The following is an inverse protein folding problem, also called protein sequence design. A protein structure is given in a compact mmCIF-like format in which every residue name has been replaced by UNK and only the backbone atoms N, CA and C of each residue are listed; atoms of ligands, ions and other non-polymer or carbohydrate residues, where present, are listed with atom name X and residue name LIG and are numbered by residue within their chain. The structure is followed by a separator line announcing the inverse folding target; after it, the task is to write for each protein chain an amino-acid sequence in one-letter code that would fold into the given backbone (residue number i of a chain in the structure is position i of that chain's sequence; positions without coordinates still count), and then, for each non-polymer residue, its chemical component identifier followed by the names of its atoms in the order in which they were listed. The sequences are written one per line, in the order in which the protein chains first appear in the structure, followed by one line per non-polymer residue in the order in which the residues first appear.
data_IF_293502714077
#
_entry.id   IF_293502714077
#
_cell.length_a   1.000
_cell.length_b   1.000
_cell.length_c   1.000
_cell.angle_alpha   90.00
_cell.angle_beta   90.00
_cell.angle_gamma   90.00
#
_symmetry.space_group_name_H-M   'P 1'
#
loop_
_entity.id
_entity.type
_entity.pdbx_description
1 polymer ?
#
# COMPACT_ATOMS: atom_id res chain seq x y z
N UNK A 1 6.99 -16.95 9.41
CA UNK A 1 6.34 -16.86 10.09
C UNK A 1 6.56 -17.42 11.02
N UNK A 2 5.08 -17.44 11.90
CA UNK A 2 5.62 -16.98 13.46
C UNK A 2 5.05 -18.26 14.12
N UNK A 3 6.32 -19.11 14.81
CA UNK A 3 6.08 -20.21 15.14
C UNK A 3 5.07 -19.69 16.61
N UNK A 4 4.86 -19.01 17.28
CA UNK A 4 3.99 -18.47 18.19
C UNK A 4 2.73 -18.86 18.25
N UNK A 5 2.32 -18.53 16.70
CA UNK A 5 1.03 -18.59 15.93
C UNK A 5 0.39 -20.05 16.39
N UNK A 6 1.63 -20.91 15.16
CA UNK A 6 0.94 -22.54 15.28
C UNK A 6 0.78 -22.77 16.72
N UNK A 7 1.86 -22.61 17.69
CA UNK A 7 1.64 -23.26 19.00
C UNK A 7 0.17 -22.77 19.84
N UNK A 8 0.03 -21.70 19.57
CA UNK A 8 -1.28 -21.15 19.93
C UNK A 8 -2.32 -21.70 19.53
N UNK A 9 -2.44 -21.59 17.94
CA UNK A 9 -3.33 -22.30 17.21
C UNK A 9 -3.45 -23.67 17.74
N UNK A 10 -2.63 -24.80 18.50
CA UNK A 10 -2.48 -26.10 18.41
C UNK A 10 -3.42 -25.64 19.67
N UNK A 11 -2.43 -25.11 20.60
CA UNK A 11 -3.42 -24.86 22.18
C UNK A 11 -4.82 -24.81 21.95
N UNK A 12 -5.27 -23.87 21.30
CA UNK A 12 -6.86 -23.61 21.51
C UNK A 12 -7.62 -24.76 21.37
N UNK A 13 -7.04 -25.64 19.88
CA UNK A 13 -7.45 -26.56 19.37
C UNK A 13 -7.64 -27.90 20.29
N UNK A 14 -6.57 -28.17 20.90
CA UNK A 14 -6.50 -29.16 22.00
C UNK A 14 -7.76 -28.85 23.39
N UNK A 15 -7.59 -27.29 24.15
CA UNK A 15 -8.17 -26.93 25.45
C UNK A 15 -9.62 -26.55 25.55
N UNK A 16 -9.99 -26.24 24.18
CA UNK A 16 -11.39 -24.88 24.12
C UNK A 16 -12.24 -26.33 24.59
N UNK A 17 -13.15 -26.11 25.46
CA UNK A 17 -14.42 -26.84 25.24
C UNK A 17 -15.24 -26.54 23.88
N UNK A 18 -16.52 -27.49 23.76
CA UNK A 18 -17.00 -27.38 22.37
C UNK A 18 -17.94 -26.37 21.88
N UNK A 19 -18.77 -25.96 23.09
CA UNK A 19 -19.39 -24.74 23.09
C UNK A 19 -18.43 -23.42 22.66
N UNK A 20 -17.14 -23.12 23.17
CA UNK A 20 -16.46 -22.45 22.43
C UNK A 20 -16.32 -21.92 21.37
N UNK A 21 -16.34 -23.17 21.09
CA UNK A 21 -15.57 -23.92 19.11
C UNK A 21 -17.05 -23.52 18.98
N UNK A 22 -17.63 -24.00 18.50
CA UNK A 22 -19.17 -23.71 18.45
C UNK A 22 -19.62 -22.19 18.40
N UNK A 23 -19.75 -21.84 19.29
CA UNK A 23 -19.77 -20.17 19.64
C UNK A 23 -18.87 -19.28 18.24
N UNK A 24 -17.54 -19.94 18.40
CA UNK A 24 -17.30 -19.18 17.51
C UNK A 24 -17.51 -19.53 16.03
N UNK A 25 -17.59 -20.69 15.38
CA UNK A 25 -18.00 -21.05 14.18
C UNK A 25 -19.54 -20.33 13.62
N UNK A 26 -20.41 -20.78 14.73
CA UNK A 26 -21.77 -19.49 14.67
C UNK A 26 -21.49 -18.30 14.57
N UNK A 27 -20.67 -17.65 15.37
CA UNK A 27 -20.12 -16.20 14.69
C UNK A 27 -20.07 -15.81 13.17
N UNK A 28 -18.69 -16.78 12.91
CA UNK A 28 -18.07 -16.76 11.57
C UNK A 28 -19.34 -16.93 10.39
N UNK A 29 -19.91 -17.86 10.83
CA UNK A 29 -21.17 -18.20 10.07
C UNK A 29 -22.27 -16.86 9.81
N UNK A 30 -22.38 -16.07 11.02
CA UNK A 30 -23.24 -14.75 10.72
C UNK A 30 -22.30 -14.00 10.29
N UNK A 31 -21.30 -13.84 10.50
CA UNK A 31 -20.68 -12.56 9.98
C UNK A 31 -20.68 -12.84 8.49
N UNK A 32 -20.07 -13.90 8.13
CA UNK A 32 -20.50 -14.79 6.50
C UNK A 32 -21.71 -14.29 5.90
N UNK A 33 -22.87 -14.92 6.69
CA UNK A 33 -24.19 -14.37 5.86
C UNK A 33 -24.72 -12.80 5.73
N UNK A 34 -24.10 -12.31 7.00
CA UNK A 34 -24.30 -10.94 6.97
C UNK A 34 -23.67 -9.73 5.56
N UNK A 35 -22.51 -10.48 5.66
CA UNK A 35 -21.60 -9.95 4.31
C UNK A 35 -22.08 -10.37 3.09
N UNK A 36 -22.66 -11.80 2.98
CA UNK A 36 -22.98 -11.75 2.12
C UNK A 36 -24.30 -11.62 1.43
N UNK A 37 -25.38 -11.36 2.26
CA UNK A 37 -26.44 -9.86 2.01
C UNK A 37 -26.17 -8.78 1.40
N UNK A 38 -25.09 -8.14 2.03
CA UNK A 38 -24.49 -6.29 1.38
C UNK A 38 -23.57 -6.86 -0.02
N UNK A 39 -23.46 -8.17 -0.39
CA UNK A 39 -22.63 -8.24 -1.51
C UNK A 39 -23.47 -8.03 -2.88
N UNK A 40 -23.60 -7.06 -3.63
CA UNK A 40 -24.21 -7.45 -4.90
C UNK A 40 -23.77 -8.74 -5.66
N UNK A 41 -22.70 -9.10 -5.85
CA UNK A 41 -22.57 -9.93 -6.09
C UNK A 41 -22.35 -11.92 -5.92
N UNK A 42 -23.30 -11.84 -4.58
CA UNK A 42 -23.53 -12.98 -4.16
C UNK A 42 -24.71 -13.50 -4.31
N UNK A 43 -25.45 -14.80 -5.22
CA UNK A 43 -26.42 -15.53 -5.17
C UNK A 43 -27.52 -15.54 -4.58
N UNK A 44 -28.16 -14.79 -4.30
CA UNK A 44 -29.23 -14.98 -3.20
C UNK A 44 -30.25 -16.13 -3.49
N UNK A 45 -29.98 -17.25 -2.23
CA UNK A 45 -30.81 -18.34 -2.49
C UNK A 45 -32.24 -18.09 -2.95
N UNK A 46 -32.96 -18.05 -4.20
CA UNK A 46 -34.67 -18.05 -4.39
C UNK A 46 -35.14 -16.77 -4.73
N UNK A 47 -35.59 -16.31 -5.35
CA UNK A 47 -36.41 -15.66 -5.80
C UNK A 47 -36.45 -14.10 -6.14
N UNK A 48 -35.63 -13.41 -5.55
CA UNK A 48 -35.55 -12.12 -5.85
C UNK A 48 -34.17 -11.61 -6.32
N UNK A 49 -34.08 -11.04 -7.56
CA UNK A 49 -33.05 -11.00 -8.63
C UNK A 49 -32.69 -9.56 -8.36
N UNK A 50 -32.73 -9.35 -7.35
CA UNK A 50 -32.28 -7.79 -6.60
C UNK A 50 -31.42 -8.22 -5.22
N UNK A 51 -30.58 -9.08 -4.80
CA UNK A 51 -29.76 -8.42 -4.13
C UNK A 51 -29.22 -6.91 -4.20
N UNK A 52 -30.65 -6.20 -3.51
CA UNK A 52 -30.33 -4.65 -3.46
C UNK A 52 -28.68 -4.58 -2.76
N UNK A 53 -27.93 -4.05 -4.05
CA UNK A 53 -26.38 -3.72 -3.10
C UNK A 53 -27.13 -2.47 -2.04
N UNK A 54 -26.15 -2.63 -0.76
CA UNK A 54 -26.90 -1.56 0.04
C UNK A 54 -26.50 -0.21 -1.01
N UNK A 55 -27.74 0.65 -0.95
CA UNK A 55 -27.47 1.85 -1.73
C UNK A 55 -26.79 2.60 -1.05
N UNK A 56 -25.22 2.83 -2.00
CA UNK A 56 -24.39 3.88 -1.73
C UNK A 56 -24.61 4.90 -0.97
N UNK A 57 -25.94 5.46 -0.50
CA UNK A 57 -27.13 6.29 0.49
C UNK A 57 -26.41 6.77 1.72
N UNK A 58 -25.74 5.85 2.40
CA UNK A 58 -25.51 6.11 3.50
C UNK A 58 -24.26 6.15 3.68
N UNK A 59 -22.66 6.09 3.04
CA UNK A 59 -21.29 6.29 3.57
C UNK A 59 -21.80 7.61 3.11
N UNK A 60 -21.16 8.32 3.89
CA UNK A 60 -20.30 9.74 4.03
C UNK A 60 -20.06 9.75 2.46
N UNK A 61 -20.00 11.23 1.91
CA UNK A 61 -18.54 11.31 0.66
C UNK A 61 -17.25 10.91 1.15
N UNK A 62 -16.96 11.46 2.56
CA UNK A 62 -15.68 10.86 3.18
C UNK A 62 -14.84 9.62 3.10
N UNK A 63 -16.35 8.65 3.57
CA UNK A 63 -16.22 7.38 3.54
C UNK A 63 -16.19 6.23 2.25
N UNK A 64 -17.35 6.74 0.79
CA UNK A 64 -17.10 6.16 -0.03
C UNK A 64 -15.38 5.85 -0.72
N UNK A 65 -15.25 4.64 -1.28
CA UNK A 65 -14.52 4.32 -1.59
C UNK A 65 -13.21 4.00 -0.54
N UNK A 66 -13.06 4.10 0.74
CA UNK A 66 -11.92 3.91 1.58
C UNK A 66 -12.56 2.46 2.14
N UNK A 67 -11.20 1.71 2.65
CA UNK A 67 -11.32 0.26 3.43
C UNK A 67 -12.28 1.09 4.58
N UNK A 68 -12.75 -0.58 5.69
CA UNK A 68 -13.68 -0.25 6.96
C UNK A 68 -12.43 0.06 7.70
N UNK A 69 -12.36 0.94 8.53
CA UNK A 69 -11.49 1.27 9.81
C UNK A 69 -10.95 0.02 10.83
N UNK A 70 -9.75 0.03 10.67
CA UNK A 70 -9.31 -1.48 11.75
C UNK A 70 -9.18 -2.81 10.57
N UNK A 71 -9.85 -2.87 9.44
CA UNK A 71 -9.86 -3.88 8.60
C UNK A 71 -8.47 -4.29 7.88
N UNK A 72 -8.52 -5.48 8.05
CA UNK A 72 -7.07 -6.13 7.19
C UNK A 72 -6.33 -5.69 5.71
N UNK A 73 -7.49 -5.10 5.35
CA UNK A 73 -7.85 -4.00 4.08
C UNK A 73 -6.83 -2.74 4.18
N UNK A 74 -7.46 -2.37 5.43
CA UNK A 74 -6.96 -0.69 5.37
C UNK A 74 -5.43 -1.02 5.90
N UNK A 75 -5.34 -1.96 7.29
CA UNK A 75 -3.93 -2.63 7.18
C UNK A 75 -2.89 -2.20 6.09
N UNK A 76 -3.44 -3.68 5.32
CA UNK A 76 -2.61 -3.79 3.96
C UNK A 76 -2.10 -2.42 2.77
N UNK A 77 -3.37 -1.48 2.77
CA UNK A 77 -2.98 -0.13 2.28
C UNK A 77 -1.98 0.34 2.37
N UNK A 78 -2.31 0.63 3.73
CA UNK A 78 -0.90 1.80 4.48
C UNK A 78 0.34 0.84 4.72
N UNK A 79 0.02 -0.72 4.72
CA UNK A 79 1.30 -1.19 4.63
C UNK A 79 2.43 -1.02 2.90
N UNK A 80 1.19 -1.22 2.33
CA UNK A 80 1.82 -0.97 0.71
C UNK A 80 2.15 0.89 0.61
N UNK A 81 1.64 1.77 1.00
CA UNK A 81 1.95 2.93 1.25
C UNK A 81 3.27 3.45 1.36
N UNK A 82 3.50 2.66 2.79
CA UNK A 82 4.84 2.62 3.20
C UNK A 82 6.14 2.32 2.57
N UNK A 83 5.59 0.93 1.44
CA UNK A 83 6.26 0.39 0.86
C UNK A 83 6.95 0.93 -0.26
N UNK A 84 5.89 1.70 -1.16
CA UNK A 84 5.90 2.71 -2.19
C UNK A 84 7.06 3.92 -1.57
N UNK A 85 6.86 4.66 -0.64
CA UNK A 85 7.74 5.49 0.07
C UNK A 85 8.86 5.36 0.22
N UNK A 86 9.36 4.00 0.18
CA UNK A 86 10.69 3.40 0.39
C UNK A 86 11.30 2.46 -0.96
N UNK A 87 10.96 2.69 -1.99
CA UNK A 87 11.24 2.67 -3.22
C UNK A 87 11.23 3.63 -3.60
N UNK A 88 10.59 5.05 -3.48
CA UNK A 88 10.36 6.29 -4.13
C UNK A 88 12.29 6.83 -3.39
N UNK A 89 12.51 6.31 -2.22
CA UNK A 89 13.83 6.76 -1.43
C UNK A 89 15.12 6.08 -2.41
N UNK A 90 14.63 5.04 -2.24
CA UNK A 90 15.69 4.09 -3.69
C UNK A 90 16.19 4.65 -4.61
N UNK A 91 14.85 4.84 -5.20
CA UNK A 91 15.05 5.76 -6.34
C UNK A 91 15.71 6.79 -6.67
N UNK A 92 15.46 7.67 -5.69
CA UNK A 92 16.55 9.12 -5.14
C UNK A 92 17.75 8.78 -5.21
N UNK A 93 18.29 7.59 -4.53
CA UNK A 93 19.22 7.17 -4.07
C UNK A 93 19.92 6.95 -5.19
N UNK A 94 19.61 5.68 -6.03
CA UNK A 94 19.87 5.73 -7.44
C UNK A 94 20.42 7.14 -8.60
N UNK A 95 19.53 8.12 -8.49
CA UNK A 95 19.54 8.77 -8.95
C UNK A 95 21.01 9.50 -8.42
N UNK A 96 20.83 9.71 -7.19
CA UNK A 96 21.73 10.71 -6.84
C UNK A 96 23.48 9.91 -7.09
N UNK A 97 23.29 8.81 -6.96
CA UNK A 97 24.42 8.37 -6.82
C UNK A 97 25.06 7.50 -8.36
N UNK A 98 24.05 7.75 -9.63
CA UNK A 98 24.40 7.66 -10.65
C UNK A 98 24.56 8.68 -11.54
N UNK A 99 23.60 9.82 -11.02
CA UNK A 99 23.32 10.92 -11.51
C UNK A 99 24.91 11.70 -11.62
N UNK A 100 24.55 12.73 -12.20
CA UNK A 100 25.71 14.28 -12.14
C UNK A 100 25.35 15.30 -11.72
N UNK A 101 26.10 15.89 -11.01
CA UNK A 101 25.88 17.24 -10.79
C UNK A 101 25.19 18.32 -11.90
N UNK A 102 24.53 18.94 -11.07
CA UNK A 102 23.51 20.21 -12.04
C UNK A 102 24.67 21.34 -12.14
N UNK A 103 24.57 22.19 -13.58
CA UNK A 103 25.71 22.69 -13.54
C UNK A 103 25.33 24.13 -12.91
N UNK A 104 24.38 24.58 -12.39
CA UNK A 104 24.18 25.86 -11.79
C UNK A 104 23.95 25.49 -10.31
N UNK A 105 23.64 24.37 -9.75
CA UNK A 105 23.50 23.71 -8.21
C UNK A 105 23.66 22.41 -7.93
N UNK A 106 25.40 22.26 -7.56
CA UNK A 106 25.83 21.58 -7.29
C UNK A 106 26.12 20.24 -6.37
N UNK A 107 24.48 20.89 -5.02
CA UNK A 107 23.86 19.61 -4.47
C UNK A 107 23.06 19.33 -4.83
N UNK A 108 22.55 19.52 -6.21
CA UNK A 108 20.94 18.70 -6.93
C UNK A 108 22.17 17.45 -7.96
N UNK A 109 21.07 16.44 -8.38
CA UNK A 109 21.56 15.95 -9.36
C UNK A 109 20.82 15.30 -10.49
N UNK A 110 21.23 15.15 -11.60
CA UNK A 110 20.69 14.78 -13.01
C UNK A 110 20.99 13.99 -13.20
N UNK A 111 19.88 12.89 -14.05
CA UNK A 111 20.42 11.71 -15.03
C UNK A 111 19.53 11.75 -15.92
N UNK A 112 19.70 11.22 -16.95
CA UNK A 112 19.35 10.83 -18.03
C UNK A 112 18.16 9.61 -17.82
N UNK A 113 16.73 9.58 -18.48
CA UNK A 113 15.62 8.62 -18.58
C UNK A 113 16.59 7.00 -18.87
N UNK A 114 16.99 7.40 -20.19
CA UNK A 114 18.24 6.24 -20.83
C UNK A 114 18.80 5.29 -19.70
N UNK A 115 19.96 6.06 -19.03
CA UNK A 115 20.94 5.49 -18.12
C UNK A 115 20.09 5.13 -17.02
N UNK A 116 19.13 5.89 -16.60
CA UNK A 116 18.08 5.29 -15.03
C UNK A 116 17.39 4.38 -15.72
N UNK A 117 16.78 3.86 -16.52
CA UNK A 117 15.70 3.02 -17.30
C UNK A 117 16.94 1.36 -17.64
N UNK A 118 17.95 1.74 -18.11
CA UNK A 118 19.01 0.72 -18.27
C UNK A 118 19.23 -0.31 -16.42
N UNK A 119 19.80 0.67 -16.05
CA UNK A 119 20.00 0.39 -14.22
C UNK A 119 18.96 -0.34 -13.70
N UNK A 120 17.56 0.32 -13.94
CA UNK A 120 16.44 -0.30 -13.30
C UNK A 120 16.21 -1.72 -13.69
N UNK A 121 16.35 -1.86 -15.39
CA UNK A 121 16.04 -3.11 -15.80
C UNK A 121 16.40 -4.36 -14.79
N UNK A 122 17.82 -4.21 -14.12
CA UNK A 122 18.24 -5.46 -13.92
C UNK A 122 17.78 -4.74 -12.15
N UNK A 123 16.98 -4.20 -11.76
CA UNK A 123 16.67 -4.21 -10.20
C UNK A 123 15.27 -4.44 -10.74
N UNK A 124 13.99 -3.37 -11.50
CA UNK A 124 12.91 -3.20 -10.67
C UNK A 124 11.76 -2.98 -11.77
N UNK A 125 11.28 -3.66 -12.48
CA UNK A 125 10.38 -2.67 -13.91
C UNK A 125 9.30 -1.76 -13.89
N UNK A 126 9.34 -1.25 -12.41
CA UNK A 126 8.40 -0.22 -12.19
C UNK A 126 8.98 0.90 -12.27
N UNK A 127 9.79 1.64 -12.80
CA UNK A 127 11.00 2.53 -12.73
C UNK A 127 9.69 3.49 -13.45
N UNK A 128 9.13 3.84 -14.10
CA UNK A 128 8.18 5.04 -14.85
C UNK A 128 6.94 5.03 -13.64
N UNK A 129 6.05 4.09 -13.07
CA UNK A 129 5.54 4.06 -12.06
C UNK A 129 6.03 4.94 -11.00
N UNK A 130 6.97 4.51 -10.48
CA UNK A 130 8.17 5.35 -9.38
C UNK A 130 8.27 6.69 -9.61
N UNK A 131 8.54 7.16 -10.66
CA UNK A 131 9.14 8.34 -11.38
C UNK A 131 7.56 9.16 -11.27
N UNK A 132 6.71 8.84 -11.58
CA UNK A 132 5.28 9.45 -11.47
C UNK A 132 4.83 9.44 -10.28
N UNK A 133 4.95 8.60 -9.36
CA UNK A 133 4.59 8.76 -7.47
C UNK A 133 5.98 9.38 -7.16
N UNK A 134 7.02 10.00 -7.11
CA UNK A 134 7.90 10.37 -6.91
C UNK A 134 7.73 12.16 -7.06
N UNK A 135 7.61 12.35 -8.87
CA UNK A 135 6.51 13.67 -9.06
C UNK A 135 5.99 14.00 -7.72
N UNK A 136 4.87 13.17 -7.75
CA UNK A 136 3.54 13.88 -7.48
C UNK A 136 3.73 14.21 -5.67
N UNK A 137 4.87 13.41 -5.55
CA UNK A 137 5.38 13.79 -3.96
C UNK A 137 6.42 15.08 -3.91
N UNK A 138 6.50 15.93 -5.42
CA UNK A 138 7.66 16.81 -5.28
C UNK A 138 9.27 16.76 -5.57
N UNK A 139 9.55 15.54 -5.37
CA UNK A 139 11.09 14.50 -5.33
C UNK A 139 11.79 15.21 -6.34
N UNK A 140 10.99 14.79 -7.39
CA UNK A 140 11.51 15.10 -9.10
C UNK A 140 11.19 15.65 -9.95
N UNK A 141 11.56 16.17 -11.14
CA UNK A 141 10.43 16.01 -12.25
C UNK A 141 11.51 16.35 -13.41
N UNK A 142 10.51 15.88 -14.34
CA UNK A 142 10.97 15.65 -15.61
C UNK A 142 10.20 15.99 -16.86
N UNK A 143 10.34 16.19 -18.30
CA UNK A 143 9.75 16.84 -19.19
C UNK A 143 8.37 15.77 -19.79
N UNK A 144 7.47 15.85 -19.58
CA UNK A 144 6.48 15.39 -20.80
C UNK A 144 5.62 14.57 -19.19
N UNK A 145 4.34 13.88 -19.77
CA UNK A 145 3.94 13.28 -19.27
C UNK A 145 3.77 11.81 -18.61
N UNK A 146 4.96 11.15 -19.48
CA UNK A 146 5.34 9.67 -19.90
C UNK A 146 6.28 9.60 -19.98
N UNK A 147 7.32 8.71 -20.17
CA UNK A 147 8.70 8.26 -20.26
C UNK A 147 8.27 7.10 -20.85
N UNK A 148 9.08 7.07 -22.26
CA UNK A 148 8.89 5.48 -22.88
C UNK A 148 10.72 5.45 -23.39
N UNK A 149 10.81 4.16 -22.96
CA UNK A 149 12.03 3.77 -23.55
C UNK A 149 12.12 3.84 -25.22
N UNK A 150 14.14 4.32 -25.04
CA UNK A 150 14.17 4.32 -27.02
C UNK A 150 13.37 5.83 -27.82
N UNK A 151 12.40 5.83 -27.27
CA UNK A 151 12.40 7.52 -27.52
C UNK A 151 12.14 8.88 -26.48
N UNK A 152 12.08 8.63 -24.93
CA UNK A 152 12.55 9.47 -24.14
C UNK A 152 14.16 9.53 -23.30
N UNK A 153 14.34 8.40 -23.95
CA UNK A 153 16.15 8.07 -23.50
C UNK A 153 16.35 9.31 -23.47
N UNK A 154 17.00 10.24 -23.89
CA UNK A 154 17.65 11.47 -23.80
C UNK A 154 16.91 12.98 -22.49
N UNK A 155 15.74 12.28 -22.18
CA UNK A 155 14.82 13.20 -21.56
C UNK A 155 15.76 12.97 -19.74
N UNK A 156 15.80 14.56 -19.14
CA UNK A 156 16.77 14.78 -18.26
C UNK A 156 15.45 14.46 -16.95
N UNK A 157 15.93 13.62 -15.74
CA UNK A 157 15.47 13.53 -14.46
C UNK A 157 16.04 14.38 -13.82
N UNK A 158 15.55 15.33 -12.91
CA UNK A 158 15.77 16.55 -12.20
C UNK A 158 15.41 15.77 -10.36
N UNK A 159 16.52 15.63 -9.89
CA UNK A 159 16.04 15.80 -8.35
C UNK A 159 15.81 17.19 -7.66
N UNK A 160 14.69 17.16 -7.15
CA UNK A 160 14.31 19.10 -6.56
C UNK A 160 14.85 19.00 -5.24
N UNK A 161 15.47 18.33 -5.01
CA UNK A 161 16.11 18.47 -3.57
C UNK A 161 17.30 17.46 -3.07
N UNK A 162 18.52 18.07 -2.33
CA UNK A 162 19.66 17.11 -1.74
C UNK A 162 18.65 15.47 -0.86
N UNK A 163 19.30 14.44 -1.49
CA UNK A 163 19.30 13.27 -0.99
C UNK A 163 18.87 13.51 0.21
N UNK A 164 19.63 13.86 1.48
CA UNK A 164 19.04 13.95 2.65
C UNK A 164 18.18 14.33 3.29
N UNK A 165 17.29 15.45 2.77
CA UNK A 165 15.82 15.91 3.07
C UNK A 165 15.04 15.28 2.25
N UNK A 166 15.23 14.55 1.12
CA UNK A 166 13.99 13.75 0.73
C UNK A 166 14.02 12.57 1.55
N UNK A 167 14.90 11.77 2.16
CA UNK A 167 15.43 10.70 3.33
C UNK A 167 14.28 11.41 4.59
N UNK A 168 14.14 12.46 5.04
CA UNK A 168 13.80 13.19 6.08
C UNK A 168 12.56 13.32 5.92
N UNK A 169 11.82 14.04 4.45
CA UNK A 169 10.68 13.94 4.13
C UNK A 169 9.80 12.45 4.10
N UNK A 170 10.27 11.16 3.30
CA UNK A 170 9.87 10.40 3.17
C UNK A 170 9.58 9.37 4.27
N UNK A 171 11.02 9.63 5.27
CA UNK A 171 10.38 9.22 6.48
C UNK A 171 9.54 9.36 7.78
N UNK A 172 9.49 10.53 7.51
CA UNK A 172 8.45 11.39 8.04
C UNK A 172 6.59 11.05 8.09
N UNK A 173 6.66 11.07 6.64
CA UNK A 173 5.64 10.42 5.99
C UNK A 173 5.09 8.84 6.90
N UNK A 174 6.49 7.73 6.06
CA UNK A 174 6.38 6.44 7.19
C UNK A 174 5.66 6.57 8.29
N UNK A 175 6.65 7.40 9.17
CA UNK A 175 6.37 7.22 10.67
C UNK A 175 4.53 8.10 10.91
N UNK A 176 4.20 8.89 10.06
CA UNK A 176 2.90 9.24 10.76
C UNK A 176 1.75 8.23 9.55
N UNK A 177 1.98 7.13 8.96
CA UNK A 177 1.56 5.83 8.55
C UNK A 177 1.53 4.87 9.19
N UNK A 178 2.79 4.82 10.30
CA UNK A 178 3.00 3.44 11.30
C UNK A 178 2.26 4.29 12.75
N UNK A 179 2.16 5.52 13.26
CA UNK A 179 1.72 6.13 14.10
C UNK A 179 -0.26 5.88 14.10
N UNK A 180 -0.52 6.25 12.69
CA UNK A 180 -1.91 5.80 12.48
C UNK A 180 -2.40 4.34 12.08
N UNK A 181 -1.64 3.58 11.75
CA UNK A 181 -1.60 2.18 11.99
C UNK A 181 -1.45 2.18 13.48
N UNK A 182 -3.12 1.59 13.72
CA UNK A 182 -3.34 1.19 15.18
C UNK A 182 -2.20 0.05 15.88
N UNK A 183 -2.11 -0.38 17.00
CA UNK A 183 -1.74 -1.58 17.15
C UNK A 183 -2.27 -2.53 16.85
N UNK A 184 -1.71 -3.49 16.17
CA UNK A 184 -2.27 -4.74 15.49
C UNK A 184 -3.73 -4.97 15.74
N UNK A 185 -4.76 -5.03 14.60
CA UNK A 185 -5.71 -5.15 15.17
C UNK A 185 -6.02 -6.29 15.49
N UNK A 186 -6.26 -6.28 16.81
CA UNK A 186 -6.55 -7.26 17.91
C UNK A 186 -7.43 -8.61 16.82
N UNK A 187 -6.73 -9.16 16.43
CA UNK A 187 -7.25 -10.40 15.97
C UNK A 187 -8.07 -11.09 17.29
N UNK A 188 -9.80 -10.49 16.50
CA UNK A 188 -10.84 -10.40 17.78
C UNK A 188 -10.30 -11.08 18.79
N UNK A 189 -9.97 -10.14 19.64
CA UNK A 189 -9.33 -11.28 21.01
C UNK A 189 -10.64 -10.95 21.71
N UNK A 190 -11.23 -11.76 21.60
CA UNK A 190 -12.45 -12.21 22.77
C UNK A 190 -11.67 -13.67 23.66
N UNK A 191 -10.25 -13.04 23.84
CA UNK A 191 -10.01 -13.57 24.83
C UNK A 191 -10.68 -14.39 26.37
N UNK A 192 -10.54 -15.38 26.93
CA UNK A 192 -11.47 -16.02 27.11
C UNK A 192 -12.76 -16.16 28.11
#
# INVERSE_FOLDING_TARGET
MDVSHELRVLRYVVDSPLSSKVAKFNQVVTEHKNNQLENPFSEGNGSDRRSRSPNPKFLSPDEYGKPKKGSLTEYRGMKANIQVYQEMIELCEVIHNSGRPVEDEPELREISFGELFQIYVHINDKVVGLLLRARKHELLTFEGECLFQKFHDHVPIYLLRPIKQIREIMTSKQTEIRRSLSPNPSETRSSP
#
